data_IF_713935474843
#
_entry.id   IF_713935474843
#
_cell.length_a   1.000
_cell.length_b   1.000
_cell.length_c   1.000
_cell.angle_alpha   90.00
_cell.angle_beta   90.00
_cell.angle_gamma   90.00
#
_symmetry.space_group_name_H-M   'P 1'
#
loop_
_entity.id
_entity.type
_entity.pdbx_description
1 polymer ?
#
# COMPACT_ATOMS: atom_id res chain seq x y z
N UNK A 1 43.39 -16.25 84.03
CA UNK A 1 42.22 -17.59 83.77
C UNK A 1 41.90 -17.50 82.58
N UNK A 2 41.82 -18.62 81.66
CA UNK A 2 40.58 -19.68 80.46
C UNK A 2 40.34 -18.42 79.20
N UNK A 3 40.96 -18.66 78.36
CA UNK A 3 40.98 -19.94 77.15
C UNK A 3 39.43 -19.92 76.75
N UNK A 4 39.57 -19.99 75.42
CA UNK A 4 38.60 -20.87 74.13
C UNK A 4 39.02 -20.33 72.56
N UNK A 5 39.97 -21.58 72.60
CA UNK A 5 39.48 -22.34 71.65
C UNK A 5 39.17 -21.40 69.80
N UNK A 6 39.41 -21.89 69.04
CA UNK A 6 40.38 -22.57 67.80
C UNK A 6 38.70 -23.51 67.27
N UNK A 7 38.68 -23.23 65.99
CA UNK A 7 37.73 -23.98 65.62
C UNK A 7 38.08 -23.43 63.72
N UNK A 8 39.09 -24.29 63.45
CA UNK A 8 39.67 -24.12 61.93
C UNK A 8 38.97 -25.39 60.93
N UNK A 9 38.43 -24.94 59.51
CA UNK A 9 37.81 -25.89 58.70
C UNK A 9 38.24 -25.47 57.67
N UNK A 10 38.61 -26.17 57.13
CA UNK A 10 39.46 -26.31 55.82
C UNK A 10 39.01 -27.13 54.35
N UNK A 11 38.40 -26.56 53.18
CA UNK A 11 38.84 -26.58 51.67
C UNK A 11 37.99 -28.18 51.39
N UNK A 12 37.10 -27.63 50.26
CA UNK A 12 36.77 -28.79 49.27
C UNK A 12 36.22 -28.02 47.74
N UNK A 13 37.37 -27.57 47.14
CA UNK A 13 37.45 -27.02 45.94
C UNK A 13 37.26 -28.45 44.92
N UNK A 14 35.92 -27.87 44.37
CA UNK A 14 35.33 -28.61 43.43
C UNK A 14 35.31 -27.63 42.34
N UNK A 15 36.80 -28.29 41.22
CA UNK A 15 36.24 -27.61 39.79
C UNK A 15 35.14 -27.75 38.78
N UNK A 16 34.30 -26.91 38.70
CA UNK A 16 33.71 -27.98 37.52
C UNK A 16 34.07 -27.07 36.78
N UNK A 17 34.53 -27.31 35.01
CA UNK A 17 34.54 -27.40 33.60
C UNK A 17 33.13 -27.01 33.37
N UNK A 18 32.21 -25.97 33.19
CA UNK A 18 31.26 -25.52 32.39
C UNK A 18 31.79 -25.13 31.10
N UNK A 19 31.38 -26.02 29.76
CA UNK A 19 31.78 -25.66 28.53
C UNK A 19 30.37 -24.73 28.44
N UNK A 20 30.19 -23.41 27.46
CA UNK A 20 29.58 -22.28 27.22
C UNK A 20 28.54 -23.36 26.45
N UNK A 21 27.34 -23.72 26.27
CA UNK A 21 26.46 -24.36 25.60
C UNK A 21 25.81 -22.82 25.01
N UNK A 22 26.14 -22.66 24.12
CA UNK A 22 25.28 -21.50 23.00
C UNK A 22 24.19 -21.92 22.54
N UNK A 23 23.39 -21.74 23.38
CA UNK A 23 21.86 -21.54 23.03
C UNK A 23 21.83 -20.75 21.70
N UNK A 24 21.01 -21.88 21.07
CA UNK A 24 20.80 -21.23 19.51
C UNK A 24 19.80 -20.81 19.60
N UNK A 25 19.82 -19.60 19.22
CA UNK A 25 18.43 -18.82 19.23
C UNK A 25 16.86 -19.81 18.10
N UNK A 26 15.64 -19.67 18.90
CA UNK A 26 15.05 -20.84 18.33
C UNK A 26 14.07 -20.02 17.47
N UNK A 27 13.86 -19.68 16.24
CA UNK A 27 13.26 -19.25 15.74
C UNK A 27 12.14 -19.81 15.30
N UNK A 28 10.73 -19.45 15.61
CA UNK A 28 9.38 -20.10 15.90
C UNK A 28 9.11 -19.41 14.82
N UNK A 29 8.81 -20.99 13.78
CA UNK A 29 8.24 -20.99 13.11
C UNK A 29 6.84 -21.56 13.06
N UNK A 30 5.64 -21.24 13.40
CA UNK A 30 4.63 -21.64 13.88
C UNK A 30 3.56 -21.47 12.27
N UNK A 31 2.93 -22.86 11.87
CA UNK A 31 2.24 -22.26 10.75
C UNK A 31 0.51 -22.44 11.96
N UNK A 32 -0.05 -21.41 11.35
CA UNK A 32 -1.09 -21.42 12.43
C UNK A 32 -1.98 -20.18 11.07
N UNK A 33 -3.31 -20.51 11.49
CA UNK A 33 -4.97 -19.86 11.00
C UNK A 33 -4.57 -18.31 10.81
N UNK A 34 -5.30 -17.46 9.77
CA UNK A 34 -5.32 -16.84 8.88
C UNK A 34 -4.58 -15.62 10.02
N UNK A 35 -3.40 -14.90 9.58
CA UNK A 35 -2.64 -14.05 10.74
C UNK A 35 -4.13 -13.28 10.47
N UNK A 36 -4.59 -12.39 11.87
CA UNK A 36 -4.40 -10.99 11.94
C UNK A 36 -3.37 -9.84 10.98
N UNK A 37 -4.23 -10.10 9.83
CA UNK A 37 -2.90 -8.88 9.00
C UNK A 37 -3.33 -7.84 8.57
N UNK A 38 -2.92 -6.66 8.68
CA UNK A 38 -3.17 -5.14 7.96
C UNK A 38 -2.33 -5.04 6.83
N UNK A 39 -3.14 -5.06 5.80
CA UNK A 39 -2.35 -4.52 4.59
C UNK A 39 -2.78 -3.40 4.24
N UNK A 40 -1.95 -2.67 3.83
CA UNK A 40 -1.78 -0.99 3.45
C UNK A 40 -1.20 -1.42 1.93
N UNK A 41 -2.51 -0.86 1.26
CA UNK A 41 -1.75 -0.57 -0.28
C UNK A 41 -1.91 0.60 -0.94
N UNK A 42 -1.19 1.23 -1.73
CA UNK A 42 -0.87 2.57 -2.29
C UNK A 42 -0.93 2.10 -4.07
N UNK A 43 -1.66 2.62 -4.88
CA UNK A 43 -1.50 2.70 -6.17
C UNK A 43 -1.27 3.81 -6.68
N UNK A 44 -0.01 4.71 -6.94
CA UNK A 44 0.07 5.62 -8.26
C UNK A 44 0.27 5.06 -9.36
N UNK A 45 -0.57 5.98 -10.48
CA UNK A 45 -0.67 5.92 -11.99
C UNK A 45 -0.84 4.53 -12.27
N UNK A 46 -1.79 3.79 -11.74
CA UNK A 46 -2.31 2.80 -12.16
C UNK A 46 -0.99 1.41 -11.54
N UNK A 47 -0.11 1.82 -10.62
CA UNK A 47 1.22 0.52 -10.46
C UNK A 47 0.87 0.65 -8.71
N UNK A 48 0.22 -0.55 -8.06
CA UNK A 48 -0.26 -1.07 -6.89
C UNK A 48 1.70 -1.52 -6.07
N UNK A 49 1.80 -0.61 -4.84
CA UNK A 49 2.62 -1.06 -4.10
C UNK A 49 1.76 -1.53 -2.88
N UNK A 50 1.83 -2.72 -2.12
CA UNK A 50 1.29 -3.21 -0.80
C UNK A 50 2.38 -3.57 -0.02
N UNK A 51 2.04 -3.16 1.79
CA UNK A 51 2.67 -3.38 2.53
C UNK A 51 2.05 -4.77 3.49
N UNK A 52 1.81 -5.91 3.73
CA UNK A 52 1.48 -6.31 5.04
C UNK A 52 1.90 -6.88 6.30
N UNK A 53 1.13 -6.61 7.72
CA UNK A 53 1.80 -6.96 9.06
C UNK A 53 1.31 -7.28 9.65
N UNK A 54 1.61 -7.80 11.03
CA UNK A 54 1.19 -8.01 12.27
C UNK A 54 0.78 -6.54 12.82
N UNK A 55 -0.91 -6.33 12.94
CA UNK A 55 -0.75 -5.31 14.28
C UNK A 55 -0.68 -5.75 15.69
N UNK A 56 -0.08 -7.28 15.75
CA UNK A 56 0.01 -7.89 16.98
C UNK A 56 1.48 -7.65 17.72
N UNK A 57 2.58 -7.45 16.55
CA UNK A 57 3.78 -7.66 16.98
C UNK A 57 4.03 -6.22 18.77
N UNK A 58 4.13 -6.87 19.61
CA UNK A 58 4.18 -6.64 21.15
C UNK A 58 5.87 -5.91 21.12
N UNK A 59 6.31 -4.85 21.09
CA UNK A 59 7.30 -4.32 22.00
C UNK A 59 7.85 -4.78 23.14
N UNK A 60 7.02 -5.34 23.90
CA UNK A 60 7.30 -6.19 25.03
C UNK A 60 7.97 -7.36 24.87
N UNK A 61 7.98 -8.26 23.65
CA UNK A 61 9.13 -9.68 23.40
C UNK A 61 10.07 -9.26 23.82
N UNK A 62 11.10 -10.02 24.33
CA UNK A 62 11.91 -10.34 24.92
C UNK A 62 13.13 -10.30 23.39
N UNK A 63 12.77 -10.68 21.99
CA UNK A 63 13.49 -10.63 20.99
C UNK A 63 13.25 -9.38 20.27
N UNK A 64 11.83 -8.58 20.21
CA UNK A 64 11.73 -7.05 19.78
C UNK A 64 12.24 -5.75 20.69
N UNK A 65 11.94 -6.51 22.10
CA UNK A 65 12.41 -4.91 23.03
C UNK A 65 14.28 -5.41 22.79
N UNK A 66 14.91 -6.46 22.76
CA UNK A 66 16.29 -6.23 22.45
C UNK A 66 16.50 -5.42 20.80
N UNK A 67 16.15 -5.48 19.85
CA UNK A 67 16.14 -4.79 18.86
C UNK A 67 16.01 -2.83 18.99
N UNK A 68 14.69 -2.90 19.56
CA UNK A 68 14.69 -1.67 20.48
C UNK A 68 15.70 -0.68 21.43
N UNK A 69 15.76 -1.64 22.04
CA UNK A 69 16.60 -1.15 23.37
C UNK A 69 18.01 -1.18 22.83
N UNK A 70 18.50 -1.63 22.07
CA UNK A 70 19.97 -1.85 21.87
C UNK A 70 21.00 -0.55 21.85
N UNK A 71 22.01 -0.55 22.08
CA UNK A 71 22.87 0.31 22.08
C UNK A 71 23.87 0.11 20.40
N UNK A 72 24.26 1.56 19.54
CA UNK A 72 25.11 1.44 18.56
C UNK A 72 26.25 0.12 18.42
N UNK A 73 26.22 -0.41 19.42
CA UNK A 73 27.54 -0.97 19.37
C UNK A 73 26.57 -3.04 19.23
N UNK A 74 26.91 -3.39 18.54
CA UNK A 74 26.70 -4.66 18.47
C UNK A 74 24.89 -5.47 18.82
N UNK A 75 24.66 -5.53 17.36
CA UNK A 75 23.31 -6.27 17.46
C UNK A 75 23.02 -6.83 16.18
N UNK A 76 23.65 -8.41 15.40
CA UNK A 76 22.95 -8.74 14.26
C UNK A 76 21.51 -9.40 14.16
N UNK A 77 21.19 -8.37 15.65
CA UNK A 77 19.33 -8.89 15.55
C UNK A 77 18.73 -7.98 14.42
N UNK A 78 17.98 -8.97 13.61
CA UNK A 78 16.97 -8.41 12.53
C UNK A 78 15.69 -9.30 13.40
N UNK A 79 14.36 -8.67 12.54
CA UNK A 79 13.34 -8.88 12.93
C UNK A 79 12.27 -8.83 11.63
N UNK A 80 11.12 -10.22 11.48
CA UNK A 80 10.48 -10.06 10.34
C UNK A 80 9.59 -9.00 10.63
N UNK A 81 9.53 -7.81 9.95
CA UNK A 81 7.79 -7.01 10.23
C UNK A 81 7.04 -7.18 9.55
N UNK A 82 7.35 -7.76 8.51
CA UNK A 82 6.27 -8.34 7.41
C UNK A 82 6.21 -8.25 6.18
N UNK A 83 5.78 -7.95 4.93
CA UNK A 83 6.04 -8.39 3.33
C UNK A 83 5.36 -7.14 2.75
N UNK A 84 6.05 -6.95 1.74
CA UNK A 84 6.06 -5.76 0.64
C UNK A 84 5.68 -6.76 -0.45
N UNK A 85 4.67 -6.45 -1.43
CA UNK A 85 4.21 -7.04 -2.63
C UNK A 85 4.46 -5.70 -3.33
N UNK A 86 5.44 -5.89 -4.85
CA UNK A 86 5.22 -4.99 -5.54
C UNK A 86 5.63 -5.36 -7.47
N UNK A 87 4.90 -4.15 -7.83
CA UNK A 87 5.11 -5.11 -9.34
C UNK A 87 6.55 -4.47 -9.93
N UNK A 88 7.36 -5.17 -11.07
CA UNK A 88 8.57 -4.67 -11.38
C UNK A 88 8.73 -3.76 -11.82
N UNK A 89 10.19 -3.45 -10.99
CA UNK A 89 10.43 -1.63 -11.01
C UNK A 89 10.08 -0.81 -9.54
N UNK A 90 9.20 -1.26 -8.86
CA UNK A 90 9.50 -0.67 -7.71
C UNK A 90 11.16 -0.30 -7.12
N UNK A 91 11.51 0.09 -6.87
CA UNK A 91 12.90 1.29 -6.40
C UNK A 91 12.41 1.79 -4.96
N UNK A 92 13.49 0.71 -4.00
CA UNK A 92 12.95 1.65 -2.48
C UNK A 92 14.60 1.52 -1.78
N UNK A 93 14.79 3.20 -1.59
CA UNK A 93 15.69 3.74 -1.50
C UNK A 93 16.61 2.77 -2.62
N UNK A 94 18.15 3.31 -2.34
CA UNK A 94 18.81 3.03 -3.02
C UNK A 94 19.15 1.25 -4.01
N UNK A 95 17.88 0.36 -4.09
CA UNK A 95 17.80 -0.82 -4.60
C UNK A 95 17.24 -0.85 -5.49
N UNK A 96 18.15 -0.67 -6.66
CA UNK A 96 17.23 -1.74 -7.71
C UNK A 96 16.50 -2.75 -7.15
N UNK A 97 15.34 -2.85 -7.65
CA UNK A 97 14.63 -3.67 -7.77
C UNK A 97 14.91 -5.41 -8.48
N UNK A 98 16.10 -4.79 -9.30
CA UNK A 98 16.85 -6.31 -10.26
C UNK A 98 17.44 -7.19 -9.01
N UNK A 99 17.26 -8.31 -8.65
CA UNK A 99 17.42 -9.39 -8.39
C UNK A 99 19.06 -9.39 -8.42
N UNK A 100 19.85 -9.78 -8.23
CA UNK A 100 21.54 -9.37 -8.54
C UNK A 100 21.72 -11.59 -8.96
N UNK A 101 21.30 -11.64 -10.70
CA UNK A 101 21.71 -12.67 -10.97
C UNK A 101 20.18 -13.97 -11.38
N UNK A 102 18.83 -12.63 -11.54
CA UNK A 102 17.92 -13.22 -12.40
C UNK A 102 17.92 -13.00 -14.01
N UNK A 103 17.83 -13.43 -14.95
CA UNK A 103 17.61 -12.46 -16.29
C UNK A 103 16.43 -11.62 -16.28
N UNK A 104 16.19 -10.65 -16.72
CA UNK A 104 15.13 -9.98 -16.97
C UNK A 104 14.04 -11.00 -17.88
N UNK A 105 13.85 -11.48 -17.02
CA UNK A 105 12.45 -12.39 -17.40
C UNK A 105 10.86 -11.54 -17.49
N UNK A 106 10.60 -11.93 -19.02
CA UNK A 106 9.51 -10.80 -19.24
C UNK A 106 8.17 -11.16 -19.13
N UNK A 107 8.35 -12.28 -17.36
CA UNK A 107 7.29 -11.84 -16.47
C UNK A 107 6.88 -11.18 -15.71
N UNK A 108 5.76 -9.96 -15.73
CA UNK A 108 5.59 -8.72 -14.94
C UNK A 108 5.07 -9.02 -13.63
N UNK A 109 4.90 -10.36 -13.59
CA UNK A 109 4.52 -10.80 -11.98
C UNK A 109 4.85 -10.37 -10.87
N UNK A 110 3.89 -10.25 -10.04
CA UNK A 110 4.00 -9.33 -8.41
C UNK A 110 4.80 -10.09 -7.93
N UNK A 111 6.02 -9.55 -7.21
CA UNK A 111 6.88 -10.04 -6.42
C UNK A 111 6.53 -9.84 -4.75
N UNK A 112 6.77 -10.95 -3.72
CA UNK A 112 6.46 -10.69 -2.27
C UNK A 112 7.85 -11.23 -1.73
N UNK A 113 8.10 -10.34 -1.28
CA UNK A 113 9.06 -9.70 -0.42
C UNK A 113 9.39 -9.59 0.95
N UNK A 114 10.22 -10.09 2.30
CA UNK A 114 10.10 -10.03 3.20
C UNK A 114 10.46 -9.00 3.57
N UNK A 115 10.23 -8.16 4.43
CA UNK A 115 10.42 -7.19 4.97
C UNK A 115 11.38 -7.35 6.76
N UNK A 116 12.69 -7.38 6.93
CA UNK A 116 13.57 -7.82 8.31
C UNK A 116 14.12 -6.35 8.56
N UNK A 117 14.11 -5.80 9.78
CA UNK A 117 13.98 -4.73 10.42
C UNK A 117 15.03 -4.73 11.21
N UNK A 118 16.27 -4.50 10.81
CA UNK A 118 17.46 -4.32 11.29
C UNK A 118 18.25 -2.93 12.00
N UNK A 119 18.67 -3.25 13.18
CA UNK A 119 19.85 -2.12 13.37
C UNK A 119 20.79 -2.79 12.81
N UNK A 120 22.15 -1.49 12.39
CA UNK A 120 23.07 -1.28 11.96
C UNK A 120 24.47 -0.56 12.84
N UNK A 121 25.60 -0.52 12.03
CA UNK A 121 26.47 0.58 12.81
C UNK A 121 26.08 1.69 12.34
N UNK A 122 25.69 1.78 11.15
CA UNK A 122 25.09 3.05 10.65
C UNK A 122 23.90 3.83 10.75
N UNK A 123 22.92 3.32 11.69
CA UNK A 123 21.91 3.38 12.45
C UNK A 123 20.86 2.00 12.10
N UNK A 124 19.18 2.36 11.12
CA UNK A 124 18.55 1.40 11.42
C UNK A 124 18.60 1.35 9.49
N UNK A 125 18.52 -0.22 9.35
CA UNK A 125 17.84 -0.54 8.46
C UNK A 125 16.49 -1.67 7.74
N UNK A 126 16.24 -1.51 6.60
CA UNK A 126 15.15 -2.89 6.56
C UNK A 126 15.86 -3.37 5.32
N UNK A 127 16.01 -4.92 5.50
CA UNK A 127 16.33 -5.88 4.45
C UNK A 127 15.36 -6.74 3.99
N UNK A 128 15.31 -6.25 2.40
CA UNK A 128 14.54 -6.90 1.59
C UNK A 128 15.37 -8.49 1.27
N UNK A 129 13.78 -9.41 1.72
CA UNK A 129 14.18 -11.17 1.07
C UNK A 129 13.10 -11.60 0.32
N UNK A 130 13.94 -12.13 -0.82
CA UNK A 130 13.07 -13.13 -1.61
C UNK A 130 12.55 -14.03 -0.59
N UNK A 131 11.27 -14.92 -0.96
CA UNK A 131 10.48 -15.51 -0.38
C UNK A 131 11.35 -17.27 -1.01
N UNK A 132 11.85 -18.18 -0.39
CA UNK A 132 12.22 -19.29 -1.49
C UNK A 132 10.80 -19.87 -2.05
N UNK A 133 11.19 -19.31 -3.54
CA UNK A 133 10.03 -20.18 -4.78
C UNK A 133 9.24 -21.11 -4.19
N UNK A 134 8.48 -21.81 -3.83
CA UNK A 134 7.61 -22.80 -3.57
C UNK A 134 7.35 -24.10 -4.69
N UNK A 135 7.42 -23.60 -5.82
CA UNK A 135 7.51 -23.72 -7.25
C UNK A 135 8.45 -24.72 -7.98
N UNK A 136 9.69 -24.43 -7.08
CA UNK A 136 10.86 -24.99 -7.69
C UNK A 136 11.26 -26.47 -7.46
N UNK A 137 10.22 -27.27 -8.26
CA UNK A 137 10.12 -28.69 -8.12
C UNK A 137 11.76 -29.28 -8.90
N UNK A 138 12.27 -29.79 -7.56
CA UNK A 138 13.58 -30.62 -7.84
C UNK A 138 13.51 -31.76 -9.24
N UNK A 139 12.82 -31.62 -9.85
CA UNK A 139 12.24 -32.50 -11.12
C UNK A 139 13.40 -32.08 -12.22
N UNK A 140 14.73 -31.87 -11.65
CA UNK A 140 16.04 -31.64 -12.48
C UNK A 140 16.98 -33.05 -12.45
N UNK A 141 16.35 -33.93 -13.23
CA UNK A 141 17.51 -34.60 -13.96
C UNK A 141 18.55 -35.58 -12.53
N UNK A 142 18.17 -36.59 -12.06
CA UNK A 142 18.84 -37.54 -11.71
C UNK A 142 19.21 -38.58 -12.87
N UNK A 143 20.98 -38.37 -13.11
CA UNK A 143 21.25 -38.66 -13.85
C UNK A 143 21.77 -40.15 -12.72
N UNK A 144 21.31 -41.46 -13.11
CA UNK A 144 22.10 -42.71 -12.52
C UNK A 144 23.21 -42.86 -12.38
N UNK A 145 23.93 -42.64 -10.83
CA UNK A 145 24.87 -43.57 -10.94
C UNK A 145 24.70 -43.48 -9.11
N UNK A 146 24.41 -44.94 -8.58
CA UNK A 146 24.43 -44.87 -7.15
C UNK A 146 25.62 -44.46 -5.98
N UNK A 147 25.16 -44.17 -4.63
CA UNK A 147 25.42 -44.68 -3.77
C UNK A 147 24.64 -44.34 -2.52
N UNK A 148 24.16 -45.41 -1.83
CA UNK A 148 23.11 -45.00 -0.48
C UNK A 148 24.23 -44.54 0.76
N UNK A 149 23.62 -43.50 1.22
CA UNK A 149 23.66 -43.02 2.73
C UNK A 149 23.62 -41.40 3.04
N UNK A 150 22.22 -41.81 3.60
CA UNK A 150 22.08 -40.66 4.71
C UNK A 150 20.41 -39.98 4.41
N UNK A 151 20.04 -40.48 5.62
CA UNK A 151 18.57 -39.76 5.69
C UNK A 151 18.93 -38.48 6.64
N UNK A 152 17.85 -37.26 6.65
CA UNK A 152 17.55 -36.79 7.72
C UNK A 152 18.13 -35.04 7.72
N UNK A 153 18.54 -34.04 7.51
CA UNK A 153 18.72 -33.18 7.82
C UNK A 153 18.79 -31.84 7.11
N UNK A 154 18.02 -31.17 5.98
CA UNK A 154 18.00 -29.94 5.51
C UNK A 154 16.91 -28.97 4.94
N UNK A 155 15.66 -29.44 5.82
CA UNK A 155 14.73 -28.83 5.45
C UNK A 155 14.18 -27.44 6.68
N UNK A 156 15.41 -27.76 7.44
CA UNK A 156 16.00 -26.35 8.72
C UNK A 156 16.87 -25.53 8.00
N UNK A 157 16.72 -24.21 7.29
CA UNK A 157 17.68 -23.23 6.78
C UNK A 157 17.54 -23.03 5.80
N UNK A 158 16.38 -23.24 4.48
CA UNK A 158 16.63 -22.22 3.22
C UNK A 158 17.08 -20.96 3.67
N UNK A 159 17.60 -20.06 3.91
CA UNK A 159 18.29 -19.06 4.45
C UNK A 159 17.42 -17.76 3.06
N UNK A 160 16.62 -17.11 3.50
CA UNK A 160 16.17 -16.19 2.21
C UNK A 160 16.99 -15.11 2.04
N UNK A 161 17.50 -15.54 0.90
CA UNK A 161 18.54 -14.43 0.06
C UNK A 161 18.23 -13.28 0.41
N UNK A 162 18.93 -12.45 0.82
CA UNK A 162 19.00 -11.15 1.06
C UNK A 162 19.54 -10.30 -0.15
N UNK A 163 18.47 -9.71 -0.88
CA UNK A 163 18.51 -9.32 -1.70
C UNK A 163 18.57 -7.35 -2.03
N UNK A 164 18.21 -7.32 -0.38
CA UNK A 164 19.22 -5.59 -0.53
C UNK A 164 18.85 -5.31 0.84
N UNK A 165 19.65 -4.59 0.99
CA UNK A 165 19.34 -3.62 2.43
C UNK A 165 19.14 -1.86 2.51
N UNK A 166 17.92 -1.31 2.56
CA UNK A 166 17.64 -0.27 2.77
C UNK A 166 18.14 0.90 4.13
N UNK A 167 18.62 2.09 3.85
CA UNK A 167 18.71 2.80 4.96
C UNK A 167 17.56 3.30 5.39
N UNK A 168 17.37 3.46 6.85
CA UNK A 168 15.90 4.16 6.89
C UNK A 168 16.23 5.17 7.69
N UNK A 169 15.42 6.80 7.48
CA UNK A 169 15.54 7.45 7.85
C UNK A 169 14.69 7.66 9.27
N UNK A 170 15.60 7.99 10.06
CA UNK A 170 14.77 7.95 11.50
C UNK A 170 14.47 9.17 12.03
N UNK A 171 12.88 9.03 12.56
CA UNK A 171 12.41 10.77 13.39
C UNK A 171 12.01 10.07 14.79
N UNK A 172 12.16 11.26 15.82
CA UNK A 172 11.21 10.53 16.73
C UNK A 172 9.69 10.71 16.50
N UNK A 173 8.70 9.59 17.48
CA UNK A 173 7.33 9.67 16.71
C UNK A 173 6.67 10.09 18.21
N UNK A 174 5.50 10.11 18.08
CA UNK A 174 4.16 9.85 19.73
C UNK A 174 4.65 8.52 19.75
N UNK A 175 4.47 7.73 21.27
CA UNK A 175 3.98 6.55 21.88
C UNK A 175 3.43 6.23 21.10
N UNK A 176 3.81 4.89 19.74
CA UNK A 176 2.76 3.50 19.99
C UNK A 176 3.54 2.40 20.19
N UNK A 177 2.68 1.55 20.91
CA UNK A 177 3.31 0.20 21.21
C UNK A 177 2.82 -1.28 20.43
N UNK A 178 2.26 -0.51 19.36
CA UNK A 178 1.98 -1.70 18.16
C UNK A 178 2.73 -1.31 17.07
N UNK A 179 3.41 -2.38 16.44
CA UNK A 179 3.85 -2.10 15.23
C UNK A 179 3.05 -1.63 14.01
N UNK A 180 3.54 -1.02 13.30
CA UNK A 180 2.40 -0.74 12.18
C UNK A 180 3.71 -0.33 10.62
N UNK A 181 2.72 -1.03 9.57
CA UNK A 181 3.43 0.10 8.29
C UNK A 181 2.48 0.32 7.73
N UNK A 182 3.11 1.44 6.59
CA UNK A 182 2.21 2.22 5.77
C UNK A 182 2.85 2.84 4.48
N UNK A 183 2.01 2.78 3.70
CA UNK A 183 2.88 3.38 2.06
C UNK A 183 1.94 4.83 1.68
N UNK A 184 2.94 5.76 2.12
CA UNK A 184 2.36 7.57 1.84
C UNK A 184 2.86 8.31 0.66
N UNK A 185 2.04 8.67 -0.03
CA UNK A 185 2.80 9.05 -1.50
C UNK A 185 3.27 10.31 -1.20
N UNK A 186 4.27 10.25 -2.14
CA UNK A 186 5.32 11.89 -2.03
C UNK A 186 5.42 12.62 -3.33
N UNK A 187 4.64 12.34 -4.32
CA UNK A 187 4.46 12.31 -6.03
C UNK A 187 3.66 11.28 -6.87
N UNK A 188 3.73 11.65 -8.18
CA UNK A 188 2.75 10.81 -9.11
C UNK A 188 3.49 9.75 -8.87
N UNK A 189 5.02 9.09 -8.85
CA UNK A 189 5.48 7.99 -9.32
C UNK A 189 6.33 7.88 -8.14
N UNK A 190 5.96 8.09 -6.81
CA UNK A 190 7.00 7.94 -5.48
C UNK A 190 6.04 8.11 -4.52
N UNK A 191 6.46 7.24 -3.28
CA UNK A 191 6.03 7.60 -1.84
C UNK A 191 7.06 7.05 -1.11
N UNK A 192 6.63 7.05 0.48
CA UNK A 192 7.42 6.37 1.60
C UNK A 192 6.35 5.48 2.25
N UNK A 193 7.97 4.37 2.44
CA UNK A 193 8.13 3.02 3.23
C UNK A 193 7.78 3.89 4.66
N UNK A 194 6.69 4.19 5.56
CA UNK A 194 6.57 4.54 6.86
C UNK A 194 6.25 3.14 7.80
N UNK A 195 7.63 2.93 8.35
CA UNK A 195 7.52 1.87 9.46
C UNK A 195 7.72 2.76 10.84
N UNK A 196 6.35 2.37 11.99
CA UNK A 196 6.37 2.95 13.33
C UNK A 196 6.56 1.75 14.49
N UNK A 197 6.71 2.08 15.54
CA UNK A 197 7.30 1.09 16.36
C UNK A 197 7.91 1.36 17.62
N UNK A 198 7.06 2.04 18.80
CA UNK A 198 7.16 3.07 20.17
C UNK A 198 7.38 4.17 20.18
N UNK A 199 8.59 5.25 20.33
CA UNK A 199 8.74 6.25 19.91
C UNK A 199 9.34 6.61 18.39
N UNK A 200 9.82 5.48 18.02
CA UNK A 200 10.32 5.00 16.32
C UNK A 200 9.15 5.47 15.87
N UNK A 201 9.84 6.26 14.62
CA UNK A 201 9.08 6.47 13.21
C UNK A 201 10.53 5.93 12.40
N UNK A 202 10.31 5.17 11.22
CA UNK A 202 11.30 5.07 10.45
C UNK A 202 10.73 5.37 9.03
N UNK A 203 11.46 5.77 7.48
CA UNK A 203 10.79 5.85 6.31
C UNK A 203 12.04 5.60 5.86
N UNK A 204 11.58 4.78 4.33
CA UNK A 204 12.25 5.11 3.52
C UNK A 204 11.43 5.42 2.10
N UNK A 205 12.15 6.43 1.19
CA UNK A 205 11.38 6.36 -0.64
C UNK A 205 11.61 5.50 -1.22
N UNK A 206 10.54 5.24 -1.71
CA UNK A 206 10.48 4.28 -2.66
C UNK A 206 9.85 5.32 -4.18
N UNK A 207 10.48 4.71 -5.32
CA UNK A 207 10.16 4.95 -6.85
C UNK A 207 9.35 3.86 -7.27
N UNK A 208 7.98 4.45 -8.79
CA UNK A 208 8.19 3.30 -9.74
C UNK A 208 9.69 3.84 -10.66
N UNK A 209 10.13 3.17 -11.36
CA UNK A 209 10.72 3.19 -12.39
C UNK A 209 10.12 3.27 -14.18
N UNK A 210 10.10 4.38 -14.95
CA UNK A 210 9.62 4.53 -16.01
C UNK A 210 10.36 3.10 -16.46
N UNK A 211 9.17 2.57 -17.91
CA UNK A 211 9.42 1.63 -18.48
C UNK A 211 10.53 2.01 -19.60
N UNK A 212 11.63 1.29 -19.69
CA UNK A 212 12.71 1.57 -20.66
C UNK A 212 11.63 2.22 -22.27
N UNK A 213 12.90 3.10 -22.69
CA UNK A 213 11.92 3.13 -23.79
C UNK A 213 11.77 2.32 -24.69
N UNK A 214 11.14 1.95 -25.91
CA UNK A 214 10.66 0.89 -26.60
C UNK A 214 12.64 1.00 -27.36
N UNK A 215 13.32 0.13 -27.85
CA UNK A 215 14.28 0.24 -29.01
C UNK A 215 13.57 0.62 -30.03
N UNK A 216 14.08 1.87 -30.73
CA UNK A 216 13.65 2.93 -32.04
C UNK A 216 14.40 1.77 -32.74
N UNK A 217 14.77 0.52 -32.90
CA UNK A 217 15.18 -0.41 -33.43
C UNK A 217 14.31 -1.33 -34.62
N UNK A 218 13.41 -1.63 -34.11
CA UNK A 218 12.48 -2.78 -34.74
C UNK A 218 11.05 -1.52 -35.51
N UNK A 219 11.12 -1.73 -36.16
CA UNK A 219 9.83 -1.00 -38.03
C UNK A 219 9.50 -2.53 -37.86
N UNK A 220 8.88 -3.46 -37.34
CA UNK A 220 8.63 -4.41 -38.26
C UNK A 220 7.96 -3.55 -39.48
N UNK A 221 8.17 -4.20 -40.67
CA UNK A 221 7.95 -3.48 -41.99
C UNK A 221 6.69 -4.27 -41.78
N UNK A 222 5.69 -3.11 -41.77
CA UNK A 222 4.28 -3.28 -42.56
C UNK A 222 4.18 -4.08 -43.26
N UNK A 223 3.52 -5.45 -44.08
CA UNK A 223 4.02 -5.42 -45.41
C UNK A 223 3.54 -5.10 -46.65
N UNK A 224 4.20 -4.60 -47.32
CA UNK A 224 4.06 -3.52 -48.60
C UNK A 224 2.68 -4.49 -49.39
N UNK A 225 1.91 -3.35 -48.87
CA UNK A 225 0.24 -4.32 -49.92
C UNK A 225 0.56 -3.38 -51.45
N UNK A 226 0.77 -4.68 -52.21
CA UNK A 226 0.93 -4.09 -53.61
C UNK A 226 0.23 -3.70 -53.85
N UNK A 227 0.51 -2.38 -54.60
CA UNK A 227 -0.45 -1.43 -55.48
C UNK A 227 -0.65 -2.27 -56.86
N UNK A 228 -2.55 -3.14 -56.60
CA UNK A 228 -2.68 -3.64 -57.68
C UNK A 228 -3.63 -2.48 -58.04
N UNK A 229 -3.48 -1.47 -58.83
CA UNK A 229 -4.44 -0.88 -59.34
C UNK A 229 -4.95 -1.44 -61.05
N UNK A 230 -6.34 -1.90 -61.01
CA UNK A 230 -6.98 -1.88 -62.22
C UNK A 230 -8.28 -0.79 -62.70
N UNK A 231 -7.97 -0.26 -63.44
CA UNK A 231 -9.30 0.68 -63.82
C UNK A 231 -10.81 -0.21 -63.80
N UNK A 232 -12.28 0.54 -63.30
CA UNK A 232 -13.13 0.76 -64.51
C UNK A 232 -14.44 0.46 -63.49
N UNK A 233 -15.18 1.94 -63.53
CA UNK A 233 -16.03 2.05 -64.34
C UNK A 233 -17.15 3.99 -63.64
N UNK A 234 -16.88 4.32 -65.01
CA UNK A 234 -17.90 5.65 -64.80
C UNK A 234 -18.94 4.90 -64.81
N UNK A 235 -20.61 6.16 -63.63
CA UNK A 235 -21.31 6.45 -64.08
C UNK A 235 -22.08 7.10 -62.69
N UNK A 236 -22.22 8.08 -62.85
CA UNK A 236 -23.89 9.30 -62.63
C UNK A 236 -24.71 8.45 -62.66
N UNK A 237 -25.19 8.14 -61.99
CA UNK A 237 -26.77 9.27 -61.85
C UNK A 237 -27.10 10.09 -60.78
N UNK A 238 -27.63 11.37 -60.56
CA UNK A 238 -27.95 12.35 -59.85
C UNK A 238 -29.65 11.47 -59.46
N UNK A 239 -30.23 11.82 -58.41
CA UNK A 239 -32.19 11.76 -58.49
C UNK A 239 -32.05 12.09 -57.10
N UNK A 240 -32.79 13.44 -57.14
CA UNK A 240 -33.38 14.43 -56.21
C UNK A 240 -35.15 13.65 -55.55
N UNK A 241 -35.17 13.47 -54.27
CA UNK A 241 -36.64 13.49 -53.78
C UNK A 241 -37.25 12.26 -53.56
N UNK A 242 -37.82 12.07 -52.20
CA UNK A 242 -39.26 12.56 -52.42
C UNK A 242 -39.74 12.65 -50.51
N UNK A 243 -40.65 13.07 -49.97
CA UNK A 243 -41.26 13.16 -49.00
C UNK A 243 -42.17 11.90 -48.98
N UNK A 244 -42.75 11.26 -48.07
CA UNK A 244 -43.88 10.66 -47.70
C UNK A 244 -43.72 10.41 -46.30
N UNK A 245 -44.74 10.92 -45.13
CA UNK A 245 -45.42 10.48 -43.98
C UNK A 245 -46.24 9.34 -44.36
N UNK A 246 -46.20 8.21 -43.38
CA UNK A 246 -46.89 7.11 -43.00
C UNK A 246 -46.54 6.38 -41.76
N UNK A 247 -47.58 6.48 -40.93
CA UNK A 247 -47.86 5.53 -39.89
C UNK A 247 -47.47 4.03 -39.55
N UNK A 248 -47.55 4.14 -37.73
CA UNK A 248 -46.74 2.68 -37.18
C UNK A 248 -47.89 1.97 -37.70
N UNK A 249 -47.57 0.51 -37.16
CA UNK A 249 -48.20 -0.15 -36.51
C UNK A 249 -47.72 -1.07 -35.48
N UNK A 250 -48.58 -1.10 -34.24
CA UNK A 250 -48.07 -1.61 -33.14
C UNK A 250 -48.56 -3.41 -33.42
N UNK A 251 -47.11 -3.91 -32.94
CA UNK A 251 -46.16 -5.13 -33.09
C UNK A 251 -46.27 -6.05 -31.43
N UNK A 252 -47.80 -6.77 -30.77
CA UNK A 252 -47.71 -7.53 -29.35
C UNK A 252 -46.32 -8.20 -29.34
N UNK A 253 -45.47 -8.07 -29.10
CA UNK A 253 -44.66 -9.51 -28.79
C UNK A 253 -44.20 -9.38 -27.04
N UNK A 254 -45.04 -10.53 -26.43
CA UNK A 254 -45.34 -11.46 -25.31
C UNK A 254 -44.18 -11.79 -24.64
N UNK A 255 -44.13 -12.44 -23.24
CA UNK A 255 -43.16 -12.12 -22.97
C UNK A 255 -42.22 -13.21 -23.19
N UNK A 256 -40.94 -12.63 -23.83
CA UNK A 256 -39.37 -14.18 -23.83
C UNK A 256 -38.95 -14.66 -22.73
N UNK A 257 -39.66 -16.20 -22.31
CA UNK A 257 -38.67 -16.97 -21.34
C UNK A 257 -37.46 -16.75 -21.75
N UNK A 258 -36.44 -16.76 -20.67
CA UNK A 258 -35.53 -16.80 -20.76
C UNK A 258 -34.90 -18.28 -21.14
N UNK A 259 -33.87 -18.52 -21.96
CA UNK A 259 -33.75 -20.02 -22.23
C UNK A 259 -32.70 -19.96 -20.96
N UNK A 260 -32.76 -20.43 -20.04
CA UNK A 260 -31.94 -21.21 -18.97
C UNK A 260 -31.00 -22.05 -19.69
N UNK A 261 -29.56 -21.88 -20.20
CA UNK A 261 -28.67 -23.10 -20.71
C UNK A 261 -27.62 -22.06 -21.03
N UNK A 262 -27.14 -20.87 -21.16
CA UNK A 262 -26.22 -20.10 -21.13
C UNK A 262 -26.17 -18.99 -20.61
N UNK A 263 -25.71 -18.80 -19.21
CA UNK A 263 -25.46 -17.67 -18.73
C UNK A 263 -24.15 -18.34 -18.22
N UNK A 264 -22.90 -17.49 -19.31
CA UNK A 264 -21.54 -17.45 -19.01
C UNK A 264 -21.76 -16.25 -18.04
N UNK A 265 -20.30 -16.51 -17.33
CA UNK A 265 -19.99 -15.45 -16.21
C UNK A 265 -19.23 -14.45 -16.36
N UNK A 266 -20.44 -13.41 -16.88
CA UNK A 266 -20.60 -11.93 -17.42
C UNK A 266 -20.28 -11.20 -16.02
N UNK A 267 -20.55 -11.61 -15.04
CA UNK A 267 -20.59 -11.00 -13.55
C UNK A 267 -19.39 -11.09 -12.67
N UNK A 268 -18.10 -11.19 -13.12
CA UNK A 268 -16.92 -11.26 -12.15
C UNK A 268 -16.32 -9.99 -12.52
N UNK A 269 -16.24 -9.33 -13.60
CA UNK A 269 -15.45 -8.64 -14.42
C UNK A 269 -15.85 -7.03 -14.02
N UNK A 270 -16.80 -6.87 -13.67
CA UNK A 270 -17.28 -5.42 -13.72
C UNK A 270 -16.29 -4.39 -12.94
N UNK A 271 -15.86 -5.13 -11.51
CA UNK A 271 -15.48 -4.35 -10.55
C UNK A 271 -14.07 -4.14 -11.03
N UNK A 272 -13.08 -5.37 -11.85
CA UNK A 272 -11.93 -4.69 -12.13
C UNK A 272 -11.49 -3.37 -13.24
N UNK A 273 -12.63 -3.66 -14.24
CA UNK A 273 -12.71 -2.05 -15.36
C UNK A 273 -13.27 -1.22 -15.03
N UNK A 274 -13.93 -1.37 -14.15
CA UNK A 274 -14.37 -0.34 -13.10
C UNK A 274 -13.45 0.54 -11.98
N UNK A 275 -12.24 -0.23 -11.42
CA UNK A 275 -11.17 0.05 -10.74
C UNK A 275 -10.15 0.48 -11.54
N UNK A 276 -9.80 0.30 -12.89
CA UNK A 276 -9.04 0.53 -13.54
C UNK A 276 -9.28 2.07 -14.03
N UNK A 277 -10.32 2.40 -14.48
CA UNK A 277 -11.11 3.11 -15.15
C UNK A 277 -11.32 4.52 -13.93
N UNK A 278 -11.55 4.40 -12.88
CA UNK A 278 -11.14 4.98 -11.74
C UNK A 278 -9.57 5.61 -11.86
N UNK A 279 -8.78 4.18 -10.92
CA UNK A 279 -7.55 4.63 -10.82
C UNK A 279 -6.55 4.97 -12.53
N UNK A 280 -6.98 5.20 -13.25
CA UNK A 280 -7.13 6.11 -14.78
C UNK A 280 -6.23 7.44 -14.46
N UNK A 281 -7.11 8.20 -13.49
CA UNK A 281 -7.32 9.44 -13.46
C UNK A 281 -6.93 10.16 -11.78
N UNK A 282 -6.93 8.69 -11.21
CA UNK A 282 -6.97 8.54 -9.64
C UNK A 282 -5.85 8.42 -8.80
N UNK A 283 -5.24 8.37 -8.29
CA UNK A 283 -4.16 7.09 -6.92
C UNK A 283 -5.59 7.01 -6.07
N UNK A 284 -4.92 5.65 -5.20
CA UNK A 284 -5.50 5.16 -3.90
C UNK A 284 -4.54 4.97 -3.35
N UNK A 285 -4.81 5.00 -1.77
CA UNK A 285 -3.84 4.98 -0.69
C UNK A 285 -5.79 3.82 0.05
N UNK A 286 -5.00 2.63 0.35
CA UNK A 286 -6.20 1.46 0.94
C UNK A 286 -5.83 1.04 2.14
N UNK A 287 -6.36 0.45 2.91
CA UNK A 287 -6.08 -0.27 4.31
C UNK A 287 -7.43 -1.50 3.89
N UNK A 288 -6.52 -2.34 4.19
CA UNK A 288 -7.08 -3.90 4.32
C UNK A 288 -6.73 -4.20 5.55
N UNK A 289 -8.30 -4.43 6.80
CA UNK A 289 -8.48 -4.70 8.05
C UNK A 289 -8.27 -6.17 8.36
N UNK A 290 -7.96 -6.64 9.36
CA UNK A 290 -8.73 -7.96 10.12
C UNK A 290 -9.94 -7.99 9.83
N UNK A 291 -10.89 -9.57 9.14
CA UNK A 291 -11.87 -9.71 8.42
C UNK A 291 -12.26 -8.90 7.45
N UNK A 292 -11.45 -8.82 6.15
CA UNK A 292 -11.78 -8.38 4.94
C UNK A 292 -12.76 -7.01 4.81
N UNK A 293 -12.34 -5.91 5.84
CA UNK A 293 -12.86 -4.66 5.65
C UNK A 293 -11.96 -3.67 4.94
N UNK A 294 -12.78 -2.99 3.77
CA UNK A 294 -11.60 -2.13 3.10
C UNK A 294 -11.91 -0.64 3.37
N UNK A 295 -11.03 0.27 3.89
CA UNK A 295 -10.78 1.65 4.01
C UNK A 295 -10.27 2.13 2.89
N UNK A 296 -10.47 3.20 1.78
CA UNK A 296 -9.67 3.98 0.58
C UNK A 296 -9.90 5.50 0.64
N UNK A 297 -8.90 5.82 0.37
CA UNK A 297 -9.07 6.80 -0.28
C UNK A 297 -8.59 7.45 -1.74
N UNK A 298 -9.24 7.99 -2.44
CA UNK A 298 -8.68 8.49 -3.99
C UNK A 298 -8.73 9.49 -3.92
N UNK A 299 -7.51 10.31 -4.13
CA UNK A 299 -7.41 11.21 -4.94
C UNK A 299 -6.94 11.55 -6.30
N UNK A 300 -7.00 12.73 -6.67
CA UNK A 300 -6.57 13.44 -8.19
C UNK A 300 -5.07 13.07 -8.49
N UNK A 301 -4.91 12.87 -9.79
CA UNK A 301 -3.43 12.84 -10.42
C UNK A 301 -2.83 14.19 -10.50
N UNK A 302 -2.51 14.57 -11.04
CA UNK A 302 -1.32 15.69 -11.51
C UNK A 302 -1.91 17.21 -10.94
N UNK A 303 -2.27 17.14 -9.13
CA UNK A 303 -2.14 18.32 -8.66
C UNK A 303 -1.17 18.64 -8.22
N UNK A 304 -0.49 19.17 -8.71
CA UNK A 304 0.88 19.81 -8.78
C UNK A 304 0.73 21.27 -7.66
N UNK A 305 1.80 21.71 -6.69
CA UNK A 305 1.89 22.50 -5.74
C UNK A 305 1.97 24.01 -6.66
N UNK A 306 2.34 23.93 -7.87
CA UNK A 306 2.61 24.84 -9.14
C UNK A 306 0.81 25.42 -9.49
N UNK A 307 0.03 24.98 -9.34
CA UNK A 307 -1.57 25.03 -9.68
C UNK A 307 -2.13 26.25 -9.18
N UNK A 308 -2.47 27.07 -9.43
CA UNK A 308 -3.72 27.91 -8.79
C UNK A 308 -4.29 27.77 -7.48
N UNK A 309 -4.91 26.60 -8.03
CA UNK A 309 -5.85 26.03 -6.86
C UNK A 309 -4.90 25.96 -5.31
N UNK A 310 -3.29 25.77 -5.44
CA UNK A 310 -2.73 25.62 -4.34
C UNK A 310 -2.29 26.76 -3.66
N UNK A 311 -2.36 27.95 -4.52
CA UNK A 311 -1.96 29.48 -4.39
C UNK A 311 -3.06 29.98 -3.33
N UNK A 312 -4.39 29.02 -3.86
CA UNK A 312 -5.18 29.34 -3.25
C UNK A 312 -5.71 28.81 -1.70
N UNK A 313 -4.88 28.24 -1.25
CA UNK A 313 -4.95 27.35 -0.42
C UNK A 313 -4.61 28.69 0.89
N UNK A 314 -3.54 29.34 0.42
CA UNK A 314 -3.04 30.65 1.47
C UNK A 314 -3.78 31.59 1.64
N UNK A 315 -4.59 32.06 0.69
CA UNK A 315 -5.48 33.20 0.64
C UNK A 315 -7.00 32.95 1.20
N UNK A 316 -7.44 31.80 1.29
CA UNK A 316 -8.86 31.03 1.89
C UNK A 316 -9.35 31.99 2.66
N UNK A 317 -10.39 32.49 2.27
CA UNK A 317 -11.04 32.87 3.88
C UNK A 317 -11.73 32.23 4.74
N UNK A 318 -11.91 32.84 5.61
CA UNK A 318 -12.42 31.70 7.03
C UNK A 318 -14.21 31.31 6.55
N UNK A 319 -13.62 30.50 6.77
CA UNK A 319 -15.24 29.15 6.36
C UNK A 319 -15.08 28.79 4.74
N UNK A 320 -14.61 28.83 4.31
CA UNK A 320 -14.35 28.92 2.67
C UNK A 320 -13.44 27.21 2.91
N UNK A 321 -13.71 26.88 1.74
CA UNK A 321 -13.47 25.25 1.54
C UNK A 321 -12.24 25.46 0.41
N UNK A 322 -11.02 24.79 0.76
CA UNK A 322 -10.15 24.70 -0.71
C UNK A 322 -11.06 23.83 -2.35
N UNK A 323 -10.87 25.02 -3.23
CA UNK A 323 -11.48 24.41 -4.40
C UNK A 323 -10.01 23.54 -5.13
N UNK A 324 -10.49 22.53 -5.91
CA UNK A 324 -9.81 22.20 -7.04
C UNK A 324 -10.67 22.26 -7.98
N UNK A 325 -10.03 22.85 -9.53
CA UNK A 325 -10.88 24.04 -10.27
C UNK A 325 -10.50 22.49 -11.60
N UNK A 326 -9.50 21.90 -11.11
CA UNK A 326 -9.50 20.96 -12.73
C UNK A 326 -9.94 19.35 -12.26
N UNK A 327 -10.01 18.86 -10.77
CA UNK A 327 -10.17 17.84 -10.07
C UNK A 327 -11.52 17.67 -9.71
N UNK A 328 -11.76 16.41 -9.24
CA UNK A 328 -13.01 16.04 -8.25
C UNK A 328 -12.18 16.21 -6.89
N UNK A 329 -13.61 16.38 -5.87
CA UNK A 329 -12.85 16.61 -4.56
C UNK A 329 -12.38 15.08 -3.82
N UNK A 330 -11.11 14.95 -2.95
CA UNK A 330 -10.86 13.44 -2.34
C UNK A 330 -11.84 12.75 -1.49
N UNK A 331 -11.75 11.51 -2.44
CA UNK A 331 -13.04 10.15 -1.98
C UNK A 331 -12.76 9.23 -0.63
N UNK A 332 -13.31 9.69 0.37
CA UNK A 332 -13.22 8.79 1.29
C UNK A 332 -14.67 7.58 1.32
N UNK A 333 -13.65 6.12 0.95
CA UNK A 333 -14.49 4.91 0.79
C UNK A 333 -14.63 4.16 2.14
N UNK A 334 -15.60 3.46 3.22
CA UNK A 334 -15.45 2.86 4.11
C UNK A 334 -16.71 1.80 4.16
N UNK A 335 -15.81 0.26 4.52
CA UNK A 335 -16.96 -0.78 4.88
C UNK A 335 -17.07 -1.26 5.96
N UNK A 336 -16.69 -0.59 6.72
CA UNK A 336 -16.94 0.08 8.29
C UNK A 336 -17.05 1.16 8.82
N UNK A 337 -17.64 1.43 9.61
CA UNK A 337 -17.96 3.17 10.20
C UNK A 337 -16.83 3.15 10.58
N UNK A 338 -16.23 4.82 10.27
CA UNK A 338 -15.02 5.18 11.01
C UNK A 338 -15.44 6.11 12.27
N UNK A 339 -14.69 6.63 13.22
CA UNK A 339 -14.89 7.37 13.86
C UNK A 339 -13.42 8.22 14.68
N UNK A 340 -14.28 9.60 14.08
CA UNK A 340 -13.37 10.73 14.10
C UNK A 340 -13.70 11.50 15.44
N UNK A 341 -13.01 11.61 16.44
CA UNK A 341 -12.99 12.05 17.84
C UNK A 341 -14.71 11.73 18.42
N UNK A 342 -15.66 12.57 18.23
CA UNK A 342 -17.10 12.10 18.61
C UNK A 342 -17.84 12.25 17.56
N UNK A 343 -17.23 12.11 16.14
CA UNK A 343 -17.76 12.12 14.79
C UNK A 343 -17.82 10.91 14.45
N UNK A 344 -19.07 10.17 14.28
CA UNK A 344 -19.20 8.88 13.31
C UNK A 344 -19.47 9.05 12.19
N UNK A 345 -18.72 8.51 11.11
CA UNK A 345 -19.18 8.08 9.59
C UNK A 345 -20.02 7.08 10.10
N UNK A 346 -20.89 6.55 8.98
CA UNK A 346 -21.70 5.29 9.14
C UNK A 346 -21.34 4.76 7.66
N UNK A 347 -21.35 3.49 7.20
CA UNK A 347 -21.40 3.32 6.23
C UNK A 347 -22.93 3.09 5.28
N UNK A 348 -23.19 3.20 4.28
CA UNK A 348 -24.39 3.36 3.69
C UNK A 348 -24.94 4.43 3.26
N UNK A 349 -23.99 5.64 3.28
CA UNK A 349 -24.81 6.99 3.15
C UNK A 349 -25.36 7.24 1.63
N UNK A 350 -24.63 6.30 0.69
CA UNK A 350 -25.68 6.51 -0.35
C UNK A 350 -26.84 5.61 -0.57
N UNK A 351 -26.63 4.23 0.01
CA UNK A 351 -27.92 3.36 -0.37
C UNK A 351 -27.61 2.22 1.02
N UNK A 352 -28.51 1.73 1.31
CA UNK A 352 -28.32 0.63 2.41
C UNK A 352 -27.64 -0.69 1.86
N UNK A 353 -26.27 -0.86 2.79
CA UNK A 353 -26.02 -2.50 2.31
C UNK A 353 -24.40 -1.97 1.67
N UNK A 354 -24.08 -0.70 1.30
CA UNK A 354 -23.31 -0.32 0.33
C UNK A 354 -22.22 0.44 1.19
N UNK A 355 -20.66 0.32 1.49
CA UNK A 355 -20.04 0.82 1.82
C UNK A 355 -20.01 2.35 1.77
N UNK A 356 -20.05 3.08 2.76
CA UNK A 356 -19.68 4.51 3.07
C UNK A 356 -18.97 5.54 1.91
N UNK A 357 -19.43 6.51 1.46
CA UNK A 357 -18.62 7.23 0.49
C UNK A 357 -18.91 8.63 0.39
N UNK A 358 -17.58 9.61 1.15
CA UNK A 358 -17.54 10.95 1.47
C UNK A 358 -16.97 11.65 0.94
N UNK A 359 -17.33 12.42 -0.08
CA UNK A 359 -16.41 13.91 -0.45
C UNK A 359 -15.49 14.70 0.27
N UNK A 360 -14.14 14.47 0.89
CA UNK A 360 -13.54 15.33 1.46
C UNK A 360 -12.91 16.60 1.50
N UNK A 361 -13.52 18.05 1.68
CA UNK A 361 -13.15 18.98 1.60
C UNK A 361 -12.38 19.54 2.90
N UNK A 362 -11.25 20.30 2.63
CA UNK A 362 -10.68 21.37 3.43
C UNK A 362 -11.04 22.48 3.86
N UNK A 363 -11.76 22.83 5.17
CA UNK A 363 -11.90 24.03 5.10
C UNK A 363 -11.19 25.03 5.94
N UNK A 364 -11.17 26.23 5.81
CA UNK A 364 -10.67 27.07 6.86
C UNK A 364 -11.32 27.30 7.95
N UNK A 365 -10.31 27.71 8.79
CA UNK A 365 -11.40 27.37 10.62
C UNK A 365 -10.77 28.59 11.11
N UNK A 366 -10.51 29.88 11.92
CA UNK A 366 -9.88 30.24 12.30
C UNK A 366 -8.25 30.38 11.95
N UNK A 367 -7.26 30.42 12.67
CA UNK A 367 -6.08 29.76 12.08
C UNK A 367 -5.38 28.31 12.51
N UNK A 368 -6.44 27.68 12.18
CA UNK A 368 -6.54 26.40 11.94
C UNK A 368 -7.36 25.48 10.49
N UNK A 369 -7.80 24.33 10.71
CA UNK A 369 -8.61 23.66 9.46
C UNK A 369 -9.25 22.99 10.03
N UNK A 370 -10.27 22.53 9.11
CA UNK A 370 -11.07 21.59 9.33
C UNK A 370 -11.95 20.87 8.15
N UNK A 371 -11.83 19.39 8.50
CA UNK A 371 -12.35 18.33 7.15
C UNK A 371 -13.91 18.22 7.73
N UNK A 372 -14.70 18.78 6.51
CA UNK A 372 -15.78 18.46 5.78
C UNK A 372 -15.77 17.22 5.25
N UNK A 373 -16.83 16.55 5.52
CA UNK A 373 -17.03 14.92 5.19
C UNK A 373 -18.62 15.45 4.46
N UNK A 374 -18.68 15.51 2.92
CA UNK A 374 -20.14 15.58 2.17
C UNK A 374 -20.25 14.25 1.66
N UNK A 375 -21.77 14.61 1.62
CA UNK A 375 -22.95 13.19 0.97
C UNK A 375 -22.45 13.27 -0.33
N UNK A 376 -21.74 13.74 -1.36
CA UNK A 376 -21.37 13.83 -2.74
C UNK A 376 -20.14 13.28 -3.54
N UNK A 377 -20.25 12.50 -2.73
CA UNK A 377 -18.23 11.97 -3.06
C UNK A 377 -17.51 11.85 -4.23
N UNK A 378 -18.95 12.00 -5.33
CA UNK A 378 -17.94 12.44 -6.77
C UNK A 378 -18.09 14.28 -7.32
N UNK A 379 -18.42 14.83 -6.78
CA UNK A 379 -18.50 16.67 -6.93
C UNK A 379 -17.62 16.69 -7.37
N UNK A 380 -17.09 17.73 -8.43
CA UNK A 380 -16.58 18.66 -8.53
C UNK A 380 -15.60 19.78 -7.29
N UNK A 381 -14.60 19.26 -7.33
CA UNK A 381 -13.50 20.25 -6.51
C UNK A 381 -14.56 22.01 -6.19
N UNK A 382 -15.06 22.35 -7.43
CA UNK A 382 -15.65 23.54 -7.94
C UNK A 382 -17.13 23.91 -6.81
N UNK A 383 -17.40 22.45 -6.64
CA UNK A 383 -19.49 22.41 -6.69
C UNK A 383 -19.51 21.75 -5.45
N UNK A 384 -18.48 22.43 -4.09
CA UNK A 384 -19.17 22.27 -2.59
C UNK A 384 -20.18 22.96 -2.62
N UNK A 385 -21.73 22.22 -1.80
CA UNK A 385 -22.95 22.36 -1.55
C UNK A 385 -22.76 22.03 -0.13
N UNK A 386 -22.96 22.79 0.80
CA UNK A 386 -22.87 22.87 2.53
C UNK A 386 -24.01 21.84 3.14
N UNK A 387 -25.39 22.12 2.48
CA UNK A 387 -26.60 21.25 2.73
C UNK A 387 -26.26 19.89 2.40
N UNK A 388 -25.22 19.62 2.02
CA UNK A 388 -24.96 17.92 2.18
C UNK A 388 -23.82 17.70 2.71
N UNK A 389 -22.82 18.23 3.95
CA UNK A 389 -22.08 18.32 4.62
C UNK A 389 -22.64 17.16 6.06
N UNK A 390 -21.89 16.03 6.01
CA UNK A 390 -22.08 15.11 6.85
C UNK A 390 -22.31 15.37 7.97
N UNK A 391 -20.67 15.79 8.48
CA UNK A 391 -19.64 16.26 9.75
C UNK A 391 -18.72 16.86 8.93
N UNK A 392 -18.13 17.65 10.14
CA UNK A 392 -17.18 18.38 10.04
C UNK A 392 -16.53 17.97 11.53
N UNK A 393 -14.77 18.07 10.94
CA UNK A 393 -13.93 17.80 12.19
C UNK A 393 -12.48 18.73 12.28
N UNK A 394 -12.30 18.85 13.03
CA UNK A 394 -10.76 19.78 13.21
C UNK A 394 -9.81 18.92 12.72
N UNK A 395 -8.91 19.86 12.16
CA UNK A 395 -7.34 19.11 11.37
C UNK A 395 -6.19 19.26 12.47
N UNK A 396 -5.69 18.64 12.66
CA UNK A 396 -3.98 18.94 12.79
C UNK A 396 -3.55 19.49 11.70
N UNK A 397 -2.27 20.25 12.18
CA UNK A 397 -2.00 20.85 10.85
C UNK A 397 -0.38 21.30 10.75
N UNK A 398 0.34 21.27 9.78
CA UNK A 398 1.58 21.75 10.06
C UNK A 398 2.20 22.17 8.49
N UNK A 399 3.17 22.71 8.84
CA UNK A 399 3.66 23.07 7.43
C UNK A 399 4.96 22.91 7.12
N UNK A 400 5.54 21.90 7.19
CA UNK A 400 6.84 21.20 7.47
C UNK A 400 6.93 20.34 6.08
N UNK A 401 5.65 20.31 5.23
CA UNK A 401 6.59 19.43 3.86
C UNK A 401 7.42 20.10 3.34
N UNK A 402 7.48 19.26 2.18
CA UNK A 402 8.34 19.25 0.51
C UNK A 402 7.66 20.64 -0.06
N UNK A 403 8.02 21.81 -0.20
CA UNK A 403 7.32 22.76 -0.82
C UNK A 403 6.68 22.61 -2.57
N UNK A 404 7.14 21.08 -3.26
CA UNK A 404 6.64 20.92 -4.51
C UNK A 404 5.81 19.63 -4.34
N UNK A 405 5.79 18.70 -3.35
CA UNK A 405 4.72 17.99 -3.23
C UNK A 405 3.77 18.20 -3.68
N UNK A 406 2.87 17.03 -4.89
CA UNK A 406 1.64 17.26 -5.04
C UNK A 406 0.78 16.81 -4.22
N UNK A 407 -0.69 17.39 -4.68
CA UNK A 407 -1.51 16.57 -3.48
C UNK A 407 -1.70 15.24 -3.20
N UNK A 408 -1.42 14.60 -2.23
CA UNK A 408 -1.88 13.35 -1.83
C UNK A 408 -2.53 13.08 -0.31
N UNK A 409 -2.78 11.62 -0.21
CA UNK A 409 -4.02 11.44 0.64
C UNK A 409 -3.41 9.91 1.19
N UNK A 410 -3.94 9.78 2.48
CA UNK A 410 -3.26 8.23 2.80
C UNK A 410 -3.57 8.27 3.88
N UNK A 411 -3.94 6.46 3.82
CA UNK A 411 -4.55 5.91 4.97
C UNK A 411 -3.59 5.10 6.68
N UNK A 412 -2.92 5.72 7.34
CA UNK A 412 -2.07 5.47 7.63
C UNK A 412 -2.25 4.41 9.34
N UNK A 413 -2.30 3.06 8.92
CA UNK A 413 -2.67 2.63 10.05
C UNK A 413 -1.73 2.32 11.49
N UNK A 414 -2.30 2.81 12.86
CA UNK A 414 -1.52 2.46 14.21
C UNK A 414 -2.07 1.39 14.75
N UNK A 415 -3.17 0.44 14.86
CA UNK A 415 -3.43 -0.83 14.97
C UNK A 415 -4.14 -1.03 14.20
N UNK A 416 -4.85 -2.33 14.27
CA UNK A 416 -6.33 -3.07 13.69
C UNK A 416 -7.23 -2.47 13.73
N UNK A 417 -7.39 -1.55 14.55
CA UNK A 417 -8.96 -0.56 14.90
C UNK A 417 -8.53 0.92 15.00
N UNK A 418 -7.34 1.82 14.55
CA UNK A 418 -7.14 2.81 15.15
C UNK A 418 -5.95 3.27 14.21
N UNK A 419 -6.25 4.34 13.38
CA UNK A 419 -5.13 4.98 12.61
C UNK A 419 -4.89 6.55 12.20
N UNK A 420 -4.12 7.02 10.89
CA UNK A 420 -4.61 8.61 10.51
C UNK A 420 -4.78 8.83 9.32
N UNK A 421 -6.03 9.64 8.94
CA UNK A 421 -6.05 10.44 7.52
C UNK A 421 -5.06 11.41 7.65
N UNK A 422 -3.99 10.93 6.26
CA UNK A 422 -3.31 12.53 5.92
C UNK A 422 -3.28 12.64 5.08
N UNK A 423 -3.70 14.37 4.56
CA UNK A 423 -3.62 14.49 3.44
C UNK A 423 -2.90 16.02 3.40
N UNK A 424 -1.98 15.86 2.40
CA UNK A 424 -1.01 17.02 1.65
C UNK A 424 -0.76 17.22 0.98
N UNK A 425 -0.33 18.98 0.79
CA UNK A 425 -0.33 19.57 -0.49
C UNK A 425 1.42 20.50 -0.08
N UNK A 426 2.00 20.21 -1.30
CA UNK A 426 3.20 21.33 -0.97
C UNK A 426 3.71 20.90 0.48
N UNK A 427 3.78 22.14 0.85
CA UNK A 427 4.30 22.39 2.53
C UNK A 427 3.31 21.75 3.19
N UNK A 428 2.25 22.20 2.88
CA UNK A 428 0.94 21.36 4.12
C UNK A 428 0.68 20.17 4.28
N UNK A 429 0.45 20.01 5.20
CA UNK A 429 -0.08 18.53 5.92
C UNK A 429 -1.23 18.94 6.72
N UNK A 430 -2.47 17.74 6.70
CA UNK A 430 -3.54 18.28 7.45
C UNK A 430 -3.56 16.70 7.78
N UNK A 431 -3.92 16.47 9.11
CA UNK A 431 -4.30 14.85 9.61
C UNK A 431 -5.36 14.83 10.39
N UNK A 432 -5.59 13.69 10.80
CA UNK A 432 -7.19 13.12 11.45
C UNK A 432 -7.11 12.04 11.53
N UNK A 433 -6.92 11.61 13.36
CA UNK A 433 -7.17 10.31 14.24
C UNK A 433 -8.32 9.67 13.95
N UNK A 434 -8.51 8.02 13.34
CA UNK A 434 -9.44 7.34 13.33
C UNK A 434 -9.75 6.49 14.37
N UNK A 435 -10.97 6.05 14.42
CA UNK A 435 -10.70 4.33 14.70
C UNK A 435 -12.29 3.41 14.44
N UNK A 436 -11.94 2.35 14.30
CA UNK A 436 -13.05 1.32 13.99
C UNK A 436 -13.58 1.14 15.34
N UNK A 437 -15.22 1.68 15.76
CA UNK A 437 -16.07 1.21 16.44
C UNK A 437 -16.01 -0.16 16.36
N UNK A 438 -16.44 -0.83 17.72
CA UNK A 438 -16.76 -2.37 17.90
C UNK A 438 -18.09 -2.71 17.21
#
# INVERSE_FOLDING_TARGET
>A
MSSTKSGLLVCGLGACLLVPVAAGAQQGSADSAPVDVVRTELTLNLRPVAVSFEPGLDAGDPVYRGLLTANDSASSTRVRVGEIEAMPRLRIGTLDGSQPGGSESPDPATKTLELWLARTAGGWSVDLRGKPDADRDETGDAGEDGHEAGADADAAGRDTTVLGQVALARAAAGMQEAFSAALVPTGESTGQLVLRWRDHRWAADFRFADPPEPDEGEEEEAPELAEESDEANAAVVESEGDETEGEEPEEDEGPRVANETESLRFDSDTSAGARFLRLSERHESAVELPGDARLAVLFWQEQSADLEDFAGVETLAEGEVVRLTRAAVIRLRNETPLRFGDVTLPTGNLAPGFAGSYGLWLKRSGSGWRLVFNHEADSWGTQHDPAFDAAEIDLAYSQDGLDTRPLGAALVPATADAGRLVIHWGVHEWAADYTIPE
#
